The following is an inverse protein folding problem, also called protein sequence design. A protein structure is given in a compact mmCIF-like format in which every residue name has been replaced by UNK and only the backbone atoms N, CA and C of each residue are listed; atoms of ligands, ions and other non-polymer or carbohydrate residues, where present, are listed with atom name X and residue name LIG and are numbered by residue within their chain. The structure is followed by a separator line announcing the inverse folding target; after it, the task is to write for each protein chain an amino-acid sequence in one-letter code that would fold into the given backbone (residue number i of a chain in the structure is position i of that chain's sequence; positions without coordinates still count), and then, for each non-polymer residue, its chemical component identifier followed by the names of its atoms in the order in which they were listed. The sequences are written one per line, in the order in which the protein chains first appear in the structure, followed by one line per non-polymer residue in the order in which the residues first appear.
data_IF_035699313368
#
_entry.id   IF_035699313368
#
_cell.length_a   1.000
_cell.length_b   1.000
_cell.length_c   1.000
_cell.angle_alpha   90.00
_cell.angle_beta   90.00
_cell.angle_gamma   90.00
#
_symmetry.space_group_name_H-M   'P 1'
#
loop_
_entity.id
_entity.type
_entity.pdbx_description
1 polymer ?
#
# COMPACT_ATOMS: atom_id res chain seq x y z
N UNK A 1 37.96 0.85 57.97
CA UNK A 1 39.72 1.20 57.48
C UNK A 1 39.57 0.39 56.09
N UNK A 2 40.71 0.64 55.78
CA UNK A 2 40.76 0.30 54.40
C UNK A 2 41.55 -0.91 54.36
N UNK A 3 41.40 -1.64 53.11
CA UNK A 3 42.13 -3.12 52.70
C UNK A 3 41.99 -3.47 51.39
N UNK A 4 43.14 -2.55 50.41
CA UNK A 4 42.91 -2.53 49.20
C UNK A 4 44.42 -4.01 49.09
N UNK A 5 43.49 -5.17 48.00
CA UNK A 5 44.54 -5.84 47.16
C UNK A 5 44.55 -5.39 45.60
N UNK A 6 45.58 -5.11 45.07
CA UNK A 6 45.45 -4.71 43.73
C UNK A 6 46.19 -6.00 42.99
N UNK A 7 46.32 -6.49 41.83
CA UNK A 7 47.24 -7.50 40.74
C UNK A 7 46.28 -8.37 40.64
N UNK A 8 46.20 -8.69 39.57
CA UNK A 8 46.67 -9.06 38.25
C UNK A 8 46.07 -10.16 37.43
N UNK A 9 46.25 -9.81 36.06
CA UNK A 9 46.17 -10.85 35.00
C UNK A 9 44.66 -11.93 34.48
N UNK A 10 44.71 -12.14 33.66
CA UNK A 10 44.68 -11.90 31.85
C UNK A 10 43.55 -11.88 31.15
N UNK A 11 43.25 -11.28 29.89
CA UNK A 11 42.87 -11.10 29.12
C UNK A 11 43.59 -12.16 28.20
N UNK A 12 42.54 -13.34 27.85
CA UNK A 12 42.87 -14.59 26.76
C UNK A 12 41.83 -13.90 25.70
N UNK A 13 42.05 -12.77 24.68
CA UNK A 13 41.99 -12.70 23.13
C UNK A 13 41.65 -14.14 22.68
N UNK A 14 40.28 -14.07 22.29
CA UNK A 14 40.11 -15.27 21.35
C UNK A 14 39.19 -14.75 20.01
N UNK A 15 39.86 -14.86 19.07
CA UNK A 15 39.86 -14.86 17.66
C UNK A 15 39.08 -16.11 17.57
N UNK A 16 38.10 -15.72 17.38
CA UNK A 16 36.94 -16.97 17.10
C UNK A 16 36.85 -16.53 15.52
N UNK A 17 37.38 -16.92 14.33
CA UNK A 17 37.38 -16.58 12.93
C UNK A 17 36.24 -17.62 12.65
N UNK A 18 35.06 -17.35 12.41
CA UNK A 18 34.00 -17.60 12.11
C UNK A 18 33.91 -17.37 10.39
N UNK A 19 34.58 -18.53 9.74
CA UNK A 19 34.59 -18.53 8.33
C UNK A 19 32.88 -18.77 7.64
N UNK A 20 32.38 -17.43 7.32
CA UNK A 20 31.08 -17.55 6.90
C UNK A 20 31.16 -17.53 5.35
N UNK A 21 30.68 -18.39 4.84
CA UNK A 21 30.31 -18.85 3.41
C UNK A 21 29.84 -17.85 2.58
N UNK A 22 30.54 -17.59 1.56
CA UNK A 22 29.91 -16.59 0.60
C UNK A 22 28.77 -17.27 -0.24
N UNK A 23 27.46 -16.73 -0.07
CA UNK A 23 26.56 -17.22 -0.69
C UNK A 23 26.46 -15.96 -1.41
N UNK A 24 26.30 -15.84 -2.60
CA UNK A 24 25.92 -15.26 -4.08
C UNK A 24 25.17 -13.58 -3.86
N UNK A 25 25.82 -13.42 -4.25
CA UNK A 25 25.01 -11.77 -5.00
C UNK A 25 23.89 -12.45 -5.64
N UNK A 26 22.73 -12.43 -5.04
CA UNK A 26 21.12 -11.72 -5.70
C UNK A 26 21.38 -11.08 -6.26
N UNK A 27 21.63 -10.38 -7.67
CA UNK A 27 21.34 -9.23 -7.65
C UNK A 27 19.59 -8.84 -7.46
N UNK A 28 19.66 -7.61 -6.92
CA UNK A 28 18.45 -7.16 -6.61
C UNK A 28 17.66 -6.68 -8.30
N UNK A 29 17.04 -7.98 -9.21
CA UNK A 29 16.79 -7.96 -10.22
C UNK A 29 15.03 -7.92 -9.91
N UNK A 30 14.71 -6.83 -9.29
CA UNK A 30 13.19 -6.51 -8.91
C UNK A 30 13.57 -4.67 -8.92
N UNK A 31 13.64 -4.15 -9.78
CA UNK A 31 12.73 -2.88 -10.20
C UNK A 31 11.24 -2.81 -9.64
N UNK A 32 11.34 -2.64 -8.00
CA UNK A 32 9.68 -2.33 -7.74
C UNK A 32 9.68 -0.79 -8.69
N UNK A 33 9.69 -0.38 -9.69
CA UNK A 33 8.41 0.23 -10.55
C UNK A 33 7.49 1.04 -9.68
N UNK A 34 7.54 1.81 -8.59
CA UNK A 34 6.67 1.98 -8.23
C UNK A 34 6.38 3.12 -8.94
N UNK A 35 5.97 3.06 -10.32
CA UNK A 35 6.00 4.16 -11.33
C UNK A 35 4.79 4.14 -11.04
N UNK A 36 3.74 5.15 -10.15
CA UNK A 36 2.47 5.75 -9.78
C UNK A 36 2.15 6.36 -11.29
N UNK A 37 1.54 5.70 -12.00
CA UNK A 37 1.33 6.53 -13.42
C UNK A 37 -0.22 5.56 -13.03
N UNK A 38 -1.38 6.65 -13.87
CA UNK A 38 -2.45 6.18 -13.54
C UNK A 38 -2.48 5.00 -14.70
N UNK A 39 -2.60 3.90 -14.86
CA UNK A 39 -2.40 3.08 -15.90
C UNK A 39 -3.58 2.92 -16.74
N UNK A 40 -3.90 3.85 -18.07
CA UNK A 40 -4.80 4.15 -18.98
C UNK A 40 -4.61 2.96 -19.26
N UNK A 41 -5.03 1.89 -18.75
CA UNK A 41 -5.24 0.60 -19.87
C UNK A 41 -6.43 0.41 -21.28
N UNK A 42 -5.22 0.25 -22.72
CA UNK A 42 -6.60 0.21 -23.45
C UNK A 42 -7.14 -1.40 -24.18
N UNK A 43 -8.37 -1.61 -24.32
CA UNK A 43 -8.42 -2.77 -24.80
C UNK A 43 -7.78 -3.22 -26.12
N UNK A 44 -7.81 -4.42 -27.10
CA UNK A 44 -7.79 -3.92 -28.24
C UNK A 44 -8.20 -3.02 -29.26
N UNK A 45 -9.11 -2.85 -28.86
CA UNK A 45 -9.72 -2.26 -29.94
C UNK A 45 -9.25 -0.28 -29.82
N UNK A 46 -8.53 -0.09 -28.34
CA UNK A 46 -7.74 0.87 -28.41
C UNK A 46 -9.26 1.69 -27.18
N UNK A 47 -10.28 0.98 -26.46
CA UNK A 47 -10.88 1.64 -25.81
C UNK A 47 -10.36 1.85 -24.51
N UNK A 48 -10.56 3.22 -23.41
CA UNK A 48 -10.21 3.10 -22.20
C UNK A 48 -10.78 1.82 -21.42
N UNK A 49 -10.32 1.53 -20.37
CA UNK A 49 -10.81 0.12 -19.55
C UNK A 49 -10.90 1.07 -18.27
N UNK A 50 -12.04 0.32 -17.63
CA UNK A 50 -12.48 1.31 -16.25
C UNK A 50 -11.58 1.21 -15.28
N UNK A 51 -10.81 1.94 -14.55
CA UNK A 51 -10.21 1.65 -13.61
C UNK A 51 -11.28 1.26 -11.84
N UNK A 52 -10.28 0.81 -11.12
CA UNK A 52 -11.04 0.36 -9.85
C UNK A 52 -10.30 0.53 -8.60
N UNK A 53 -11.15 0.32 -7.46
CA UNK A 53 -10.44 0.64 -5.97
C UNK A 53 -11.21 -0.24 -5.31
N UNK A 54 -10.41 -1.23 -4.59
CA UNK A 54 -10.97 -2.50 -3.45
C UNK A 54 -10.38 -1.81 -2.25
N UNK A 55 -11.78 -1.27 -1.39
CA UNK A 55 -11.07 -0.74 -0.10
C UNK A 55 -11.91 -1.57 1.03
N UNK A 56 -11.35 -1.36 2.33
CA UNK A 56 -11.69 -2.11 3.37
C UNK A 56 -11.60 -1.15 4.26
N UNK A 57 -12.89 -0.84 4.97
CA UNK A 57 -13.59 -0.06 5.89
C UNK A 57 -14.43 -0.68 7.07
N UNK A 58 -14.17 0.48 8.49
CA UNK A 58 -15.13 0.72 9.39
C UNK A 58 -16.28 1.25 9.68
N UNK A 59 -17.36 0.85 10.42
CA UNK A 59 -18.43 2.03 10.52
C UNK A 59 -18.56 2.20 11.93
N UNK A 60 -18.40 3.24 12.35
CA UNK A 60 -18.78 3.46 14.05
C UNK A 60 -20.29 3.60 14.41
N UNK A 61 -20.57 3.51 15.51
CA UNK A 61 -21.86 3.85 15.97
C UNK A 61 -23.03 4.98 15.80
N UNK A 62 -21.75 6.02 15.01
CA UNK A 62 -22.79 7.44 14.84
C UNK A 62 -22.80 6.90 12.94
N UNK A 63 -22.57 5.80 12.82
CA UNK A 63 -22.49 5.48 11.03
C UNK A 63 -21.81 6.17 10.46
N UNK A 64 -20.62 6.56 10.78
CA UNK A 64 -19.50 7.47 10.04
C UNK A 64 -18.04 6.29 9.75
N UNK A 65 -17.77 6.69 8.29
CA UNK A 65 -16.60 5.59 8.16
C UNK A 65 -15.79 5.95 8.89
N UNK A 66 -14.66 4.84 8.63
CA UNK A 66 -13.03 4.93 9.68
C UNK A 66 -12.43 3.78 9.28
N UNK A 67 -11.33 3.92 9.43
CA UNK A 67 -10.21 3.23 9.45
C UNK A 67 -10.10 1.99 8.09
N UNK A 68 -10.02 3.20 6.88
CA UNK A 68 -9.95 2.73 5.27
C UNK A 68 -8.95 2.15 5.04
N UNK A 69 -9.03 1.28 4.24
CA UNK A 69 -7.35 0.67 3.75
C UNK A 69 -7.51 0.34 2.64
N UNK A 70 -6.21 0.52 1.84
CA UNK A 70 -6.58 -0.19 0.34
C UNK A 70 -6.07 -1.25 0.09
N UNK A 71 -6.92 -2.32 -0.84
CA UNK A 71 -6.60 -3.65 -1.11
C UNK A 71 -6.07 -3.91 -1.93
N UNK A 72 -6.51 -2.97 -3.18
CA UNK A 72 -6.36 -3.37 -4.71
C UNK A 72 -6.02 -2.02 -5.00
N UNK A 73 -5.58 -1.41 -5.89
CA UNK A 73 -6.07 -0.44 -6.93
C UNK A 73 -5.48 -0.56 -8.41
N UNK A 74 -6.29 -0.10 -9.22
CA UNK A 74 -5.35 0.69 -10.63
C UNK A 74 -5.41 2.02 -10.95
N UNK A 75 -5.61 2.59 -9.76
CA UNK A 75 -5.65 4.28 -10.00
C UNK A 75 -4.24 4.64 -9.65
N UNK A 76 -4.41 5.79 -9.34
CA UNK A 76 -3.23 7.46 -8.52
C UNK A 76 -3.07 7.27 -7.35
N UNK A 77 -1.85 7.22 -6.61
CA UNK A 77 -2.40 7.25 -4.80
C UNK A 77 -2.94 9.10 -4.47
N UNK A 78 -2.71 9.82 -5.47
CA UNK A 78 -3.78 11.34 -6.15
C UNK A 78 -5.35 11.08 -5.48
N UNK A 79 -5.66 9.97 -7.04
CA UNK A 79 -6.83 9.50 -6.76
C UNK A 79 -7.70 8.81 -5.65
N UNK A 80 -6.53 8.16 -5.22
CA UNK A 80 -6.68 7.04 -3.96
C UNK A 80 -7.28 7.99 -2.77
N UNK A 81 -6.61 8.83 -2.75
CA UNK A 81 -6.41 9.61 -1.57
C UNK A 81 -7.98 10.66 -1.74
N UNK A 82 -8.56 11.43 -2.61
CA UNK A 82 -9.87 11.81 -2.71
C UNK A 82 -10.72 11.09 -2.35
N UNK A 83 -10.77 9.62 -3.44
CA UNK A 83 -11.87 8.78 -2.83
C UNK A 83 -11.84 8.45 -1.13
N UNK A 84 -10.73 7.98 -0.45
CA UNK A 84 -10.96 7.93 1.02
C UNK A 84 -11.42 9.03 1.76
N UNK A 85 -10.88 10.36 1.50
CA UNK A 85 -11.45 11.90 1.78
C UNK A 85 -12.95 11.54 1.58
N UNK A 86 -13.75 11.76 0.07
CA UNK A 86 -14.68 11.68 0.22
C UNK A 86 -15.34 10.94 0.99
N UNK A 87 -15.23 9.20 1.39
CA UNK A 87 -15.97 8.15 1.89
C UNK A 87 -15.97 8.91 3.50
N UNK A 88 -14.70 9.27 4.25
CA UNK A 88 -14.83 9.67 5.08
C UNK A 88 -15.74 10.76 5.86
N UNK A 89 -15.70 11.76 4.81
CA UNK A 89 -16.56 12.98 4.77
C UNK A 89 -17.46 12.46 4.29
N UNK A 90 -18.49 11.96 4.04
CA UNK A 90 -19.32 11.88 2.82
C UNK A 90 -20.69 10.89 3.07
N UNK A 91 -19.87 9.65 3.25
CA UNK A 91 -20.60 8.17 3.73
C UNK A 91 -21.02 8.02 5.50
N UNK A 92 -22.51 8.18 5.13
CA UNK A 92 -23.35 7.95 6.41
C UNK A 92 -23.89 6.85 6.45
N UNK A 93 -23.76 5.88 7.23
CA UNK A 93 -24.87 4.78 7.60
C UNK A 93 -25.23 4.57 8.84
N UNK A 94 -26.57 4.00 8.89
CA UNK A 94 -27.50 3.79 10.06
C UNK A 94 -27.21 3.89 11.09
N UNK A 95 -27.36 4.82 12.40
CA UNK A 95 -27.17 5.19 13.62
C UNK A 95 -27.21 3.56 14.13
N UNK A 96 -25.97 3.39 15.32
CA UNK A 96 -26.42 1.94 16.16
C UNK A 96 -26.23 1.03 15.61
N UNK A 97 -25.79 1.13 14.31
CA UNK A 97 -25.11 -0.03 13.64
C UNK A 97 -23.81 -0.09 13.49
N UNK A 98 -22.75 -0.27 13.91
CA UNK A 98 -21.54 -0.55 13.70
C UNK A 98 -20.87 -1.51 13.08
N UNK A 99 -19.68 -1.78 12.30
CA UNK A 99 -19.78 -2.56 11.81
C UNK A 99 -17.85 -2.57 11.07
N UNK A 100 -17.57 -3.80 11.02
CA UNK A 100 -15.70 -3.59 10.89
C UNK A 100 -15.69 -4.63 10.02
N UNK A 101 -14.28 -4.50 9.26
CA UNK A 101 -13.75 -4.85 8.04
C UNK A 101 -14.78 -5.26 6.51
N UNK A 102 -15.93 -4.04 6.54
CA UNK A 102 -16.54 -3.92 5.20
C UNK A 102 -15.79 -3.93 3.90
N UNK A 103 -16.12 -4.27 2.91
CA UNK A 103 -15.60 -4.07 1.69
C UNK A 103 -16.33 -3.56 0.39
N UNK A 104 -15.93 -2.60 -0.28
CA UNK A 104 -16.34 -2.10 -1.36
C UNK A 104 -15.17 -1.97 -2.52
N UNK A 105 -16.04 -2.51 -3.75
CA UNK A 105 -15.37 -2.02 -5.34
C UNK A 105 -15.90 -0.49 -5.46
N UNK A 106 -15.21 0.24 -5.60
CA UNK A 106 -15.56 1.33 -6.61
C UNK A 106 -14.75 1.26 -8.01
N UNK A 107 -15.69 0.92 -9.17
CA UNK A 107 -15.73 0.81 -10.59
C UNK A 107 -15.78 2.77 -10.68
N UNK A 108 -14.59 2.98 -11.78
CA UNK A 108 -14.07 4.22 -11.93
C UNK A 108 -14.09 4.20 -13.69
N UNK A 109 -15.12 4.33 -14.39
CA UNK A 109 -15.55 4.65 -15.98
C UNK A 109 -14.58 5.76 -16.24
N UNK A 110 -13.75 5.82 -17.38
CA UNK A 110 -13.15 6.33 -18.33
C UNK A 110 -14.36 7.73 -18.68
N UNK A 111 -13.47 8.97 -18.99
CA UNK A 111 -14.58 9.87 -19.86
C UNK A 111 -14.60 9.22 -21.16
N UNK A 112 -15.72 8.80 -21.76
CA UNK A 112 -15.76 8.65 -23.04
C UNK A 112 -14.82 9.52 -24.07
N UNK A 113 -13.84 9.40 -24.31
CA UNK A 113 -13.34 9.80 -25.84
C UNK A 113 -14.25 9.60 -26.91
N UNK A 114 -14.99 10.93 -27.38
CA UNK A 114 -15.79 11.16 -28.08
C UNK A 114 -15.67 9.78 -29.32
N UNK A 115 -16.54 9.28 -29.89
CA UNK A 115 -16.54 8.12 -30.74
C UNK A 115 -15.86 8.50 -31.64
N UNK A 116 -15.63 7.06 -32.56
CA UNK A 116 -14.55 7.20 -33.88
C UNK A 116 -14.95 8.38 -34.93
N UNK A 117 -13.67 9.31 -34.53
CA UNK A 117 -13.85 10.17 -36.03
C UNK A 117 -14.22 9.62 -37.31
N UNK A 118 -15.23 10.31 -37.56
CA UNK A 118 -15.56 9.90 -38.99
C UNK A 118 -14.61 9.65 -40.26
N UNK A 119 -14.51 8.23 -40.53
CA UNK A 119 -13.59 7.90 -41.48
C UNK A 119 -14.55 8.23 -42.70
N UNK A 120 -14.16 9.32 -43.38
CA UNK A 120 -14.53 9.79 -44.59
C UNK A 120 -13.66 9.35 -45.82
#
# INVERSE_FOLDING_TARGET
MKAIRLFTLILPLFLALCAGTQVSASTPSGSISSANTAITTRDKNGNLLPSFLRLQYDVDSDGRVQNVKILESTTTPEFEHKIIEKMMSKWRFEKGKPGIAKRVVVMIQPKSAGGPANKQ
#
